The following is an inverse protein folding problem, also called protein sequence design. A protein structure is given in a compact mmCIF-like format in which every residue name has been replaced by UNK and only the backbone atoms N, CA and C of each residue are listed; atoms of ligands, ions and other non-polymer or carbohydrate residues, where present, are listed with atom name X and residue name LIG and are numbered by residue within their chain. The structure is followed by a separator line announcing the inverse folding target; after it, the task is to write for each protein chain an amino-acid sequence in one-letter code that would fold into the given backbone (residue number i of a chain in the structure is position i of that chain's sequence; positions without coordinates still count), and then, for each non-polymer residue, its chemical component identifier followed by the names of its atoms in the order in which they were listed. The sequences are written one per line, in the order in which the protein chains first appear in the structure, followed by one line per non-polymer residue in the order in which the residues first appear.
data_IF_594496582248
#
_entry.id   IF_594496582248
#
_cell.length_a   1.000
_cell.length_b   1.000
_cell.length_c   1.000
_cell.angle_alpha   90.00
_cell.angle_beta   90.00
_cell.angle_gamma   90.00
#
_symmetry.space_group_name_H-M   'P 1'
#
loop_
_entity.id
_entity.type
_entity.pdbx_description
1 polymer ?
#
# COMPACT_ATOMS: atom_id res chain seq x y z
N UNK A 1 4.38 -14.08 2.44
CA UNK A 1 3.32 -12.94 2.51
C UNK A 1 3.73 -11.83 2.51
N UNK A 2 3.26 -11.03 1.76
CA UNK A 2 3.71 -9.59 1.19
C UNK A 2 2.57 -8.37 2.38
N UNK A 3 3.30 -7.33 2.73
CA UNK A 3 2.52 -6.45 3.41
C UNK A 3 2.47 -4.91 2.94
N UNK A 4 1.09 -4.87 1.90
CA UNK A 4 0.75 -3.38 1.84
C UNK A 4 0.40 -2.67 3.03
N UNK A 5 1.58 -1.45 3.34
CA UNK A 5 1.12 -0.51 4.40
C UNK A 5 0.57 0.83 4.04
N UNK A 6 -0.77 1.49 4.36
CA UNK A 6 -1.55 2.71 3.79
C UNK A 6 -1.00 3.49 5.10
N UNK A 7 -0.08 3.91 5.38
CA UNK A 7 -0.12 5.83 6.29
C UNK A 7 -1.15 6.49 6.67
N UNK A 8 -1.70 6.76 6.98
CA UNK A 8 -2.87 8.01 6.67
C UNK A 8 -2.93 8.83 8.29
N UNK A 9 -4.52 9.29 8.06
CA UNK A 9 -5.32 9.74 9.06
C UNK A 9 -6.43 9.38 8.85
N UNK A 10 -7.47 9.76 9.66
CA UNK A 10 -8.92 9.86 9.96
C UNK A 10 -9.43 11.41 9.40
N UNK A 11 -10.45 11.29 8.19
CA UNK A 11 -10.70 12.54 7.31
C UNK A 11 -9.65 13.22 6.64
N UNK A 12 -8.74 12.26 6.08
CA UNK A 12 -8.42 12.50 4.74
C UNK A 12 -8.64 12.51 3.62
N UNK A 13 -9.01 12.96 2.99
CA UNK A 13 -9.32 12.65 1.53
C UNK A 13 -8.70 12.27 0.36
N UNK A 14 -7.55 12.20 0.26
CA UNK A 14 -6.46 11.45 -0.16
C UNK A 14 -6.15 10.18 0.52
N UNK A 15 -6.45 9.97 1.70
CA UNK A 15 -6.16 8.64 2.32
C UNK A 15 -7.00 7.82 1.81
N UNK A 16 -8.48 7.95 1.71
CA UNK A 16 -9.79 7.90 1.29
C UNK A 16 -9.35 7.08 0.21
N UNK A 17 -9.04 7.91 -0.63
CA UNK A 17 -8.52 7.64 -2.41
C UNK A 17 -7.22 6.75 -2.60
N UNK A 18 -6.29 6.65 -1.74
CA UNK A 18 -5.52 5.90 -1.59
C UNK A 18 -6.07 4.32 -1.25
N UNK A 19 -6.85 4.25 -0.35
CA UNK A 19 -7.55 3.13 0.09
C UNK A 19 -8.19 2.58 -0.76
N UNK A 20 -9.31 3.41 -1.77
CA UNK A 20 -10.01 2.77 -2.40
C UNK A 20 -8.91 1.99 -3.88
N UNK A 21 -8.01 2.89 -4.13
CA UNK A 21 -6.96 2.05 -5.32
C UNK A 21 -6.05 0.85 -5.04
N UNK A 22 -5.83 0.76 -3.27
CA UNK A 22 -5.47 -0.21 -2.88
C UNK A 22 -6.72 -1.38 -2.86
N UNK A 23 -7.78 -1.47 -2.28
CA UNK A 23 -8.36 -1.95 -2.48
C UNK A 23 -9.14 -2.58 -3.97
N UNK A 24 -9.28 -1.99 -5.34
CA UNK A 24 -9.03 -1.83 -6.45
C UNK A 24 -8.63 -2.74 -7.02
N UNK A 25 -7.05 -2.73 -6.74
CA UNK A 25 -5.99 -3.18 -7.03
C UNK A 25 -6.23 -4.90 -6.47
N UNK A 26 -6.31 -5.07 -5.78
CA UNK A 26 -6.30 -6.42 -5.11
C UNK A 26 -7.94 -6.91 -5.07
N UNK A 27 -8.25 -6.34 -5.33
CA UNK A 27 -10.18 -7.32 -6.05
C UNK A 27 -9.51 -7.37 -7.45
N UNK A 28 -8.76 -7.45 -8.18
CA UNK A 28 -7.97 -7.28 -9.52
C UNK A 28 -7.11 -8.39 -9.83
N UNK A 29 -6.75 -8.86 -8.43
CA UNK A 29 -5.36 -9.97 -8.77
C UNK A 29 -6.19 -11.25 -8.57
N UNK A 30 -5.22 -12.20 -8.88
CA UNK A 30 -5.78 -13.69 -9.22
C UNK A 30 -5.85 -14.40 -7.25
N UNK A 31 -6.81 -14.99 -7.18
CA UNK A 31 -7.27 -15.41 -5.50
C UNK A 31 -6.20 -15.57 -4.92
N UNK A 32 -5.05 -16.88 -6.06
CA UNK A 32 -3.86 -17.21 -4.95
C UNK A 32 -2.91 -16.30 -4.59
N UNK A 33 -2.82 -15.06 -5.36
CA UNK A 33 -1.79 -13.90 -5.13
C UNK A 33 -2.29 -12.71 -3.96
N UNK A 34 -3.84 -12.60 -4.58
CA UNK A 34 -4.53 -11.78 -3.24
C UNK A 34 -3.87 -12.11 -1.69
N UNK A 35 -4.45 -13.32 -1.94
CA UNK A 35 -4.63 -14.28 -0.57
C UNK A 35 -2.80 -14.22 0.33
N UNK A 36 -1.97 -13.72 -0.32
CA UNK A 36 -0.45 -13.86 0.03
C UNK A 36 -0.37 -12.43 0.10
N UNK A 37 -1.10 -11.52 -0.08
CA UNK A 37 -1.16 -10.01 1.04
C UNK A 37 -1.70 -9.90 1.72
N UNK A 38 -1.69 -8.78 3.02
CA UNK A 38 -1.61 -8.45 4.39
C UNK A 38 -2.01 -6.94 3.42
N UNK A 39 -2.97 -6.31 3.85
CA UNK A 39 -3.62 -4.80 4.30
C UNK A 39 -3.44 -4.51 5.49
N UNK A 40 -2.36 -3.55 5.72
CA UNK A 40 -2.54 -2.87 6.82
C UNK A 40 -2.58 -1.17 6.72
N UNK A 41 -3.07 -0.87 8.20
CA UNK A 41 -3.64 0.72 7.75
C UNK A 41 -2.94 1.09 9.25
N UNK A 42 -2.09 2.26 9.04
CA UNK A 42 -1.64 2.71 10.10
C UNK A 42 -1.89 4.30 10.44
N UNK A 43 -2.30 5.09 11.71
CA UNK A 43 -2.42 6.33 11.54
C UNK A 43 -1.44 7.62 12.19
N UNK A 44 -1.33 8.19 11.30
CA UNK A 44 -0.13 9.70 12.32
C UNK A 44 -0.44 9.90 13.35
N UNK A 45 -1.97 10.16 13.98
CA UNK A 45 -2.56 10.39 15.22
C UNK A 45 -1.82 9.88 16.21
N UNK A 46 -2.15 7.85 16.10
CA UNK A 46 -1.80 7.12 17.15
C UNK A 46 -0.47 6.58 17.65
N UNK A 47 0.33 7.42 16.70
CA UNK A 47 2.21 7.16 16.64
C UNK A 47 2.64 8.38 16.44
N UNK A 48 3.53 8.63 17.76
CA UNK A 48 4.31 10.44 17.30
C UNK A 48 5.44 10.16 16.27
N UNK A 49 6.01 9.10 16.08
CA UNK A 49 7.16 8.67 14.85
C UNK A 49 6.49 8.80 13.82
N UNK A 50 5.76 8.35 13.26
CA UNK A 50 4.70 7.86 11.71
C UNK A 50 4.05 9.87 11.66
N UNK A 51 3.91 10.62 12.87
CA UNK A 51 3.79 11.74 12.62
C UNK A 51 4.47 12.40 12.11
N UNK A 52 5.65 12.40 13.17
CA UNK A 52 7.14 13.02 12.97
C UNK A 52 7.46 12.63 11.57
N UNK A 53 7.26 11.06 10.80
CA UNK A 53 8.23 11.14 9.42
C UNK A 53 7.06 12.01 8.61
N UNK A 54 6.01 11.39 8.45
CA UNK A 54 5.09 11.23 7.68
C UNK A 54 4.14 12.33 7.22
N UNK A 55 3.57 13.31 8.28
CA UNK A 55 2.47 13.76 8.70
C UNK A 55 2.39 14.95 7.35
N UNK A 56 3.41 15.17 6.69
CA UNK A 56 2.96 16.23 5.20
C UNK A 56 2.89 15.59 3.97
N UNK A 57 3.36 14.19 4.05
CA UNK A 57 3.22 13.31 3.27
C UNK A 57 2.06 12.14 2.59
N UNK A 58 1.48 12.19 3.81
CA UNK A 58 -0.29 11.38 3.87
C UNK A 58 -0.77 11.22 2.59
N UNK A 59 -1.36 10.47 1.97
CA UNK A 59 -1.20 8.98 2.57
C UNK A 59 0.06 8.91 1.84
N UNK A 60 1.18 7.76 2.72
CA UNK A 60 2.10 7.20 2.56
C UNK A 60 1.84 5.54 2.09
N UNK A 61 2.18 5.20 1.22
CA UNK A 61 2.01 3.38 0.46
C UNK A 61 3.41 3.07 0.72
N UNK A 62 3.66 1.29 1.25
CA UNK A 62 4.62 1.03 1.19
C UNK A 62 4.02 -0.29 1.06
N UNK A 63 5.12 -1.16 0.91
CA UNK A 63 5.37 -3.05 0.28
C UNK A 63 6.15 -3.05 1.22
N UNK A 64 6.49 -4.02 1.57
CA UNK A 64 7.56 -4.83 2.84
C UNK A 64 8.21 -3.98 3.45
N UNK A 65 7.25 -2.35 4.10
CA UNK A 65 8.16 -1.61 4.43
C UNK A 65 9.09 -0.34 3.49
N UNK A 66 8.78 -1.10 2.26
CA UNK A 66 9.40 0.11 1.09
C UNK A 66 8.68 0.89 0.69
N UNK A 67 8.92 2.35 0.47
CA UNK A 67 8.48 3.46 0.47
C UNK A 67 7.80 2.92 -1.58
N UNK A 68 6.37 2.74 -1.49
CA UNK A 68 5.87 2.94 -2.70
C UNK A 68 5.11 4.19 -3.17
N UNK A 69 4.69 4.61 -2.40
CA UNK A 69 4.29 6.17 -3.04
C UNK A 69 3.95 6.92 -1.96
N UNK A 70 3.55 8.44 -2.09
CA UNK A 70 3.15 9.48 -1.34
C UNK A 70 2.66 10.32 -2.35
N UNK A 71 1.40 10.85 -1.39
CA UNK A 71 -0.23 11.66 -1.93
C UNK A 71 -0.87 11.63 -3.09
N UNK A 72 -0.74 11.07 -3.89
CA UNK A 72 -1.33 10.36 -5.20
C UNK A 72 -0.51 9.13 -5.47
N UNK A 73 -1.03 7.95 -5.30
CA UNK A 73 -1.44 6.55 -5.67
C UNK A 73 -1.59 6.55 -6.96
N UNK A 74 -0.94 5.71 -7.92
CA UNK A 74 -1.31 5.52 -9.08
C UNK A 74 -1.69 4.13 -9.09
N UNK A 75 -3.07 3.95 -9.69
CA UNK A 75 -3.46 2.15 -10.09
C UNK A 75 -2.60 1.23 -10.89
N UNK A 76 -2.23 1.64 -11.43
CA UNK A 76 -1.05 0.91 -12.65
C UNK A 76 -0.03 0.54 -12.09
N UNK A 77 0.61 1.32 -11.53
CA UNK A 77 1.90 1.28 -10.92
C UNK A 77 2.00 0.12 -9.44
N UNK A 78 1.21 0.84 -9.15
CA UNK A 78 0.83 -0.13 -7.44
C UNK A 78 0.28 -1.71 -7.93
N UNK A 79 -0.50 -1.80 -9.28
CA UNK A 79 -0.69 -3.42 -9.67
C UNK A 79 0.71 -4.27 -10.36
N UNK A 80 1.35 -3.28 -11.21
CA UNK A 80 2.55 -3.62 -11.63
C UNK A 80 3.47 -3.78 -10.39
N UNK A 81 3.70 -2.83 -9.14
CA UNK A 81 4.87 -3.21 -7.57
C UNK A 81 4.02 -4.57 -6.95
N UNK A 82 2.58 -4.78 -7.00
CA UNK A 82 2.21 -5.84 -6.17
C UNK A 82 2.33 -7.47 -6.97
N UNK A 83 1.85 -7.02 -8.18
CA UNK A 83 2.24 -8.49 -8.99
C UNK A 83 3.72 -8.89 -9.12
N UNK A 84 4.39 -7.82 -9.30
CA UNK A 84 5.82 -8.21 -8.92
C UNK A 84 6.41 -9.09 -7.47
N UNK A 85 6.50 -8.11 -6.39
CA UNK A 85 6.15 -8.58 -5.66
C UNK A 85 5.59 -10.05 -4.77
N UNK A 86 4.38 -10.20 -5.37
CA UNK A 86 4.11 -11.87 -5.23
C UNK A 86 4.35 -12.75 -6.52
N UNK A 87 5.21 -12.31 -7.16
CA UNK A 87 6.13 -13.61 -7.74
C UNK A 87 6.77 -14.38 -6.77
N UNK A 88 6.81 -15.98 -7.27
CA UNK A 88 7.32 -17.02 -6.63
C UNK A 88 9.00 -16.68 -6.86
N UNK A 89 9.68 -16.24 -6.01
CA UNK A 89 11.44 -16.26 -6.01
C UNK A 89 11.64 -17.72 -7.17
N UNK A 90 12.38 -17.28 -8.52
CA UNK A 90 12.90 -18.29 -9.31
C UNK A 90 12.10 -18.17 -10.34
N UNK A 91 10.87 -17.27 -10.88
CA UNK A 91 9.92 -17.33 -12.17
C UNK A 91 10.98 -16.55 -12.87
N UNK A 92 12.29 -16.56 -13.19
CA UNK A 92 12.95 -16.23 -14.00
C UNK A 92 12.99 -17.04 -15.42
N UNK A 93 12.00 -16.03 -16.28
CA UNK A 93 11.91 -16.08 -17.81
C UNK A 93 13.50 -16.85 -18.37
#
# INVERSE_FOLDING_TARGET
MRTITLIGKEGCHLCDVARGVIEHVLAELPDDAADRIQLEEKSILDDAALHEQWAEKIPVVMIDDDLHAYWRVNPERLRAAVEDATRPEGASL
#
